data_IF_628691651825
#
_entry.id   IF_628691651825
#
_cell.length_a   1.000
_cell.length_b   1.000
_cell.length_c   1.000
_cell.angle_alpha   90.00
_cell.angle_beta   90.00
_cell.angle_gamma   90.00
#
_symmetry.space_group_name_H-M   'P 1'
#
loop_
_entity.id
_entity.type
_entity.pdbx_description
1 polymer ?
#
# COMPACT_ATOMS: atom_id res chain seq x y z
N UNK A 1 2.98 8.38 14.70
CA UNK A 1 3.47 7.57 14.39
C UNK A 1 3.44 6.44 13.37
N UNK A 2 4.07 5.92 12.39
CA UNK A 2 3.61 5.47 11.83
C UNK A 2 4.30 3.96 11.92
N UNK A 3 3.78 3.01 11.47
CA UNK A 3 4.37 1.62 11.04
C UNK A 3 4.94 0.95 10.10
N UNK A 4 6.39 0.44 10.04
CA UNK A 4 6.92 0.38 8.60
C UNK A 4 7.05 -1.25 9.11
N UNK A 5 6.09 -1.80 7.92
CA UNK A 5 6.41 -3.34 7.41
C UNK A 5 7.04 -4.14 6.40
N UNK A 6 7.99 -4.69 6.13
CA UNK A 6 8.67 -5.30 5.11
C UNK A 6 8.59 -6.76 5.21
N UNK A 7 8.30 -7.16 3.51
CA UNK A 7 8.27 -8.74 3.55
C UNK A 7 9.39 -8.73 2.27
N UNK A 8 9.68 -10.14 2.18
CA UNK A 8 10.45 -10.53 0.75
C UNK A 8 9.21 -11.43 -0.07
N UNK A 9 8.55 -10.35 -1.19
CA UNK A 9 7.58 -11.27 -2.18
C UNK A 9 8.20 -12.01 -3.19
N UNK A 10 8.57 -13.01 -3.37
CA UNK A 10 9.21 -13.67 -4.35
C UNK A 10 8.90 -13.89 -5.64
N UNK A 11 7.58 -13.71 -5.78
CA UNK A 11 7.00 -13.13 -7.15
C UNK A 11 6.54 -11.66 -7.20
N UNK A 12 7.08 -10.72 -6.75
CA UNK A 12 7.21 -9.31 -6.51
C UNK A 12 8.10 -9.52 -7.87
N UNK A 13 7.43 -8.42 -9.01
CA UNK A 13 7.73 -8.17 -10.27
C UNK A 13 6.80 -7.09 -10.19
N UNK A 14 6.68 -6.35 -11.16
CA UNK A 14 5.99 -4.82 -11.28
C UNK A 14 4.61 -5.08 -11.82
N UNK A 15 4.51 -5.69 -12.94
CA UNK A 15 2.89 -6.26 -13.34
C UNK A 15 2.36 -7.30 -12.44
N UNK A 16 2.86 -8.18 -10.88
CA UNK A 16 2.06 -8.61 -10.16
C UNK A 16 1.55 -7.65 -9.28
N UNK A 17 2.50 -6.85 -8.95
CA UNK A 17 2.87 -5.78 -8.03
C UNK A 17 1.34 -4.98 -8.31
N UNK A 18 1.50 -4.68 -9.57
CA UNK A 18 0.00 -3.48 -10.28
C UNK A 18 -1.19 -3.97 -10.04
N UNK A 19 -1.39 -5.35 -10.44
CA UNK A 19 -2.17 -6.48 -10.61
C UNK A 19 -2.80 -6.58 -9.13
N UNK A 20 -1.68 -7.18 -7.94
CA UNK A 20 -2.16 -6.74 -6.60
C UNK A 20 -2.70 -6.32 -6.26
N UNK A 21 -2.01 -4.57 -6.17
CA UNK A 21 -2.37 -3.33 -6.16
C UNK A 21 -3.78 -2.87 -6.41
N UNK A 22 -4.28 -3.36 -7.85
CA UNK A 22 -5.71 -3.22 -8.48
C UNK A 22 -6.70 -4.11 -7.90
N UNK A 23 -6.41 -5.31 -7.23
CA UNK A 23 -6.96 -6.22 -6.09
C UNK A 23 -7.03 -5.93 -4.96
N UNK A 24 -6.41 -5.04 -4.30
CA UNK A 24 -6.94 -4.13 -3.39
C UNK A 24 -7.79 -3.19 -3.60
N UNK A 25 -7.49 -2.34 -4.38
CA UNK A 25 -8.63 -1.61 -4.78
C UNK A 25 -9.79 -1.99 -5.06
N UNK A 26 -9.81 -2.78 -6.25
CA UNK A 26 -11.22 -3.64 -5.99
C UNK A 26 -12.23 -4.20 -5.26
N UNK A 27 -11.40 -4.39 -3.85
CA UNK A 27 -12.46 -4.68 -2.47
C UNK A 27 -13.53 -3.37 -2.24
N UNK A 28 -13.06 -2.35 -3.07
CA UNK A 28 -13.74 -0.99 -2.67
C UNK A 28 -13.53 -0.31 -1.27
N UNK A 29 -12.70 -1.13 -0.11
CA UNK A 29 -12.25 -0.83 0.86
C UNK A 29 -11.19 0.46 1.06
N UNK A 30 -10.48 0.34 -0.60
CA UNK A 30 -9.29 1.34 -0.35
C UNK A 30 -9.48 1.66 -1.43
N UNK A 31 -8.81 3.06 -1.54
CA UNK A 31 -8.95 4.07 -2.60
C UNK A 31 -7.10 4.26 -2.54
N UNK A 32 -7.03 4.44 -4.40
CA UNK A 32 -6.09 5.03 -4.42
C UNK A 32 -5.73 6.71 -4.00
N UNK A 33 -4.99 7.28 -3.70
CA UNK A 33 -4.80 8.46 -3.50
C UNK A 33 -3.20 8.94 -4.09
N UNK A 34 -2.47 8.55 -4.04
CA UNK A 34 -1.25 8.75 -5.21
C UNK A 34 -0.60 7.28 -5.63
N UNK A 35 0.78 7.65 -6.37
CA UNK A 35 1.62 6.86 -6.72
C UNK A 35 1.05 6.24 -8.36
N UNK A 36 2.15 5.09 -8.25
CA UNK A 36 2.01 4.59 -9.78
C UNK A 36 3.44 3.71 -10.36
N UNK A 37 3.38 2.47 -10.79
CA UNK A 37 4.82 1.47 -10.77
C UNK A 37 4.83 1.01 -9.99
N UNK A 38 6.27 1.57 -9.18
CA UNK A 38 6.56 0.88 -8.16
C UNK A 38 6.39 1.31 -6.32
N UNK A 39 5.41 2.32 -6.31
CA UNK A 39 5.27 2.69 -4.96
C UNK A 39 3.48 3.34 -5.27
N UNK A 40 2.45 2.90 -4.10
CA UNK A 40 1.15 2.83 -4.20
C UNK A 40 0.50 3.42 -2.72
N UNK A 41 0.10 4.51 -2.86
CA UNK A 41 -0.37 5.14 -1.69
C UNK A 41 -1.86 4.85 -1.33
N UNK A 42 -2.50 3.95 -0.63
CA UNK A 42 -4.16 3.88 -0.32
C UNK A 42 -4.03 4.47 0.94
N UNK A 43 -5.97 5.10 0.46
CA UNK A 43 -6.56 5.46 1.64
C UNK A 43 -7.42 4.61 2.10
N UNK A 44 -7.73 4.44 3.25
CA UNK A 44 -9.45 3.59 3.78
C UNK A 44 -10.37 4.41 3.65
N UNK A 45 -11.60 3.77 2.67
CA UNK A 45 -12.98 4.78 2.52
C UNK A 45 -13.30 5.67 3.84
N UNK A 46 -13.09 5.49 5.06
CA UNK A 46 -13.36 6.15 6.12
C UNK A 46 -12.56 7.13 6.16
N UNK A 47 -10.80 7.10 5.60
CA UNK A 47 -9.94 8.23 5.83
C UNK A 47 -9.04 7.92 7.26
N UNK A 48 -9.42 7.32 7.98
CA UNK A 48 -8.91 6.94 9.29
C UNK A 48 -6.90 6.73 9.07
N UNK A 49 -7.20 5.43 8.15
CA UNK A 49 -5.84 5.23 7.82
C UNK A 49 -5.47 5.28 5.96
N UNK A 50 -4.10 5.37 6.13
CA UNK A 50 -3.38 5.68 4.50
C UNK A 50 -1.83 4.32 5.03
N UNK A 51 -1.74 3.73 3.87
CA UNK A 51 -0.92 2.83 3.55
C UNK A 51 0.17 3.08 2.57
N UNK A 52 1.35 3.48 2.32
CA UNK A 52 1.77 3.27 1.40
C UNK A 52 2.48 1.99 0.94
N UNK A 53 2.54 1.32 -0.03
CA UNK A 53 2.99 0.20 -0.17
C UNK A 53 4.03 -0.02 -1.93
N UNK A 54 5.66 -0.13 -1.53
CA UNK A 54 6.16 0.45 -2.34
C UNK A 54 6.53 -1.30 -2.25
N UNK A 55 7.27 -1.64 -4.11
CA UNK A 55 8.30 -2.74 -4.34
C UNK A 55 9.60 -1.89 -5.17
N UNK A 56 10.75 -2.92 -3.92
CA UNK A 56 11.56 -2.70 -4.52
C UNK A 56 12.36 -4.34 -4.76
N UNK A 57 13.00 -4.50 -6.07
CA UNK A 57 13.14 -5.77 -6.27
C UNK A 57 12.07 -6.78 -6.36
N UNK A 58 12.80 -7.21 -5.20
CA UNK A 58 11.52 -8.52 -4.29
C UNK A 58 11.05 -8.53 -2.70
N UNK A 59 11.32 -6.90 -2.72
CA UNK A 59 10.82 -6.76 -1.10
C UNK A 59 9.65 -5.94 -1.35
N UNK A 60 8.38 -5.86 -0.89
CA UNK A 60 7.49 -5.34 -0.38
C UNK A 60 7.46 -4.54 1.06
N UNK A 61 7.52 -3.57 0.57
CA UNK A 61 7.29 -2.52 2.07
C UNK A 61 5.88 -1.67 2.22
N UNK A 62 5.20 -1.98 3.19
CA UNK A 62 3.96 -1.37 3.86
C UNK A 62 4.51 -0.30 4.67
N UNK A 63 3.66 1.07 4.62
CA UNK A 63 4.02 2.20 5.32
C UNK A 63 2.63 2.22 6.01
N UNK A 64 2.22 2.58 7.18
CA UNK A 64 0.93 2.74 7.68
C UNK A 64 0.87 4.32 8.48
N UNK A 65 0.01 5.20 8.32
CA UNK A 65 0.02 6.43 8.92
C UNK A 65 -1.66 6.34 9.24
N UNK A 66 -2.03 6.86 10.54
CA UNK A 66 -3.20 6.64 10.89
C UNK A 66 -3.21 8.31 11.10
N UNK A 67 -3.84 9.02 10.26
CA UNK A 67 -4.01 10.95 10.78
C UNK A 67 -5.10 10.95 11.46
N UNK A 68 -5.53 10.26 11.68
CA UNK A 68 -6.87 10.16 12.45
C UNK A 68 -6.92 9.77 13.95
N UNK A 69 -5.72 8.73 14.33
CA UNK A 69 -5.46 8.30 15.51
C UNK A 69 -4.63 9.74 16.38
N UNK A 70 -5.84 10.31 17.28
CA UNK A 70 -5.47 11.08 18.09
C UNK A 70 -4.65 10.22 19.36
N UNK A 71 -3.50 10.68 20.02
CA UNK A 71 -2.90 10.30 21.43
C UNK A 71 -3.69 10.37 21.83
#
# INVERSE_FOLDING_TARGET
MGDTEKYVWDQGVPQRFKDYIENIISTGLWKQIKGGGSSYTLESTDGSEIVEISLKDKEITYHYSYPNSEE
#
